data_IF_327740278169
#
_entry.id   IF_327740278169
#
_cell.length_a   1.000
_cell.length_b   1.000
_cell.length_c   1.000
_cell.angle_alpha   90.00
_cell.angle_beta   90.00
_cell.angle_gamma   90.00
#
_symmetry.space_group_name_H-M   'P 1'
#
loop_
_entity.id
_entity.type
_entity.pdbx_description
1 polymer ?
#
# COMPACT_ATOMS: atom_id res chain seq x y z
N UNK A 1 -2.11 -19.02 -8.43
CA UNK A 1 -2.23 -17.70 -8.17
C UNK A 1 -1.87 -16.70 -9.25
N UNK A 2 -2.52 -16.01 -9.33
CA UNK A 2 -2.12 -15.05 -10.75
C UNK A 2 -0.39 -14.52 -10.48
N UNK A 3 -0.08 -14.55 -11.92
CA UNK A 3 1.79 -14.08 -11.68
C UNK A 3 2.09 -12.66 -10.68
N UNK A 4 1.11 -11.84 -10.92
CA UNK A 4 1.62 -10.62 -10.26
C UNK A 4 1.00 -10.53 -9.08
N UNK A 5 0.41 -11.44 -8.75
CA UNK A 5 -0.02 -11.72 -6.82
C UNK A 5 1.01 -12.66 -6.80
N UNK A 6 1.05 -13.47 -7.02
CA UNK A 6 2.81 -13.88 -6.74
C UNK A 6 3.98 -13.40 -6.60
N UNK A 7 4.44 -12.40 -7.33
CA UNK A 7 5.43 -11.63 -7.86
C UNK A 7 5.39 -10.41 -6.17
N UNK A 8 4.08 -9.70 -6.14
CA UNK A 8 3.85 -8.37 -5.42
C UNK A 8 4.04 -9.16 -3.77
N UNK A 9 2.87 -10.81 -3.61
CA UNK A 9 3.72 -11.32 -2.43
C UNK A 9 5.04 -11.30 -2.17
N UNK A 10 5.86 -11.55 -3.24
CA UNK A 10 7.27 -12.44 -2.66
C UNK A 10 8.24 -11.53 -2.64
N UNK A 11 7.48 -10.05 -3.15
CA UNK A 11 9.16 -9.20 -3.87
C UNK A 11 8.84 -8.24 -2.74
N UNK A 12 7.63 -7.42 -2.24
CA UNK A 12 7.09 -6.19 -2.14
C UNK A 12 8.25 -5.45 -0.91
N UNK A 13 8.95 -6.50 -0.47
CA UNK A 13 10.13 -5.51 0.43
C UNK A 13 11.93 -5.61 -0.05
N UNK A 14 11.80 -5.95 -1.34
CA UNK A 14 12.74 -5.57 -1.76
C UNK A 14 12.64 -3.93 -2.65
N UNK A 15 13.35 -3.22 -2.29
CA UNK A 15 13.66 -1.79 -2.26
C UNK A 15 14.52 -1.52 -3.91
N UNK A 16 14.08 -0.29 -4.19
CA UNK A 16 13.81 -0.15 -5.49
C UNK A 16 13.58 -1.04 -6.23
N UNK A 17 12.49 -1.46 -6.74
CA UNK A 17 11.97 -2.81 -7.45
C UNK A 17 12.37 -2.16 -8.62
N UNK A 18 12.85 -3.02 -9.67
CA UNK A 18 12.75 -2.84 -11.11
C UNK A 18 12.57 -3.83 -11.92
N UNK A 19 11.17 -4.74 -12.21
CA UNK A 19 11.58 -5.49 -12.41
C UNK A 19 9.96 -6.36 -13.41
N UNK A 20 9.41 -7.40 -13.47
CA UNK A 20 8.32 -7.65 -14.22
C UNK A 20 7.03 -7.46 -12.87
N UNK A 21 6.05 -6.78 -13.29
CA UNK A 21 4.90 -6.61 -12.70
C UNK A 21 5.42 -5.62 -11.74
N UNK A 22 6.22 -4.48 -12.17
CA UNK A 22 6.64 -3.34 -11.12
C UNK A 22 5.83 -2.65 -10.38
N UNK A 23 4.37 -2.20 -11.46
CA UNK A 23 3.65 -1.33 -11.19
C UNK A 23 2.86 -2.21 -9.67
N UNK A 24 2.38 -3.46 -9.63
CA UNK A 24 1.70 -4.30 -8.49
C UNK A 24 2.37 -4.03 -7.34
N UNK A 25 3.62 -4.54 -7.53
CA UNK A 25 4.80 -4.36 -6.48
C UNK A 25 4.87 -2.84 -5.45
N UNK A 26 5.07 -1.68 -6.71
CA UNK A 26 4.68 -0.41 -6.46
C UNK A 26 3.66 0.06 -5.59
N UNK A 27 2.08 -0.56 -5.94
CA UNK A 27 1.06 -0.39 -5.58
C UNK A 27 1.18 -0.76 -3.96
N UNK A 28 1.57 -2.50 -4.35
CA UNK A 28 1.61 -3.03 -2.10
C UNK A 28 2.97 -1.78 -1.79
N UNK A 29 3.76 -1.66 -2.41
CA UNK A 29 4.60 -1.05 -1.70
C UNK A 29 4.41 0.49 -0.99
N UNK A 30 3.25 1.03 -1.88
CA UNK A 30 2.72 2.64 -1.48
C UNK A 30 1.56 2.36 -0.63
N UNK A 31 1.03 1.34 -1.05
CA UNK A 31 -0.30 1.15 0.36
C UNK A 31 0.38 0.61 1.73
N UNK A 32 1.50 -0.10 1.58
CA UNK A 32 2.13 -0.38 3.15
C UNK A 32 2.97 0.66 3.93
N UNK A 33 3.85 2.05 2.87
CA UNK A 33 3.84 3.41 3.29
C UNK A 33 2.85 3.93 3.83
N UNK A 34 1.92 4.24 3.14
CA UNK A 34 0.49 4.74 4.01
C UNK A 34 -0.05 4.15 5.03
N UNK A 35 0.08 3.04 5.29
CA UNK A 35 -0.76 2.64 6.24
C UNK A 35 0.21 2.75 7.52
N UNK A 36 1.88 2.56 7.41
CA UNK A 36 2.79 2.40 8.18
C UNK A 36 2.32 3.16 9.81
N UNK A 37 2.09 4.85 8.72
CA UNK A 37 2.08 5.55 10.22
C UNK A 37 1.05 5.29 11.09
N UNK A 38 -0.24 4.29 10.98
CA UNK A 38 -1.23 3.90 11.68
C UNK A 38 -0.76 2.72 12.11
N UNK A 39 0.19 2.01 12.04
CA UNK A 39 0.31 0.60 12.63
C UNK A 39 -0.05 -0.58 12.30
N UNK A 40 -0.20 -0.35 10.94
CA UNK A 40 -0.80 -1.08 10.18
C UNK A 40 -0.37 -1.66 8.89
N UNK A 41 1.03 -0.80 8.18
CA UNK A 41 1.62 -1.39 7.01
C UNK A 41 3.21 -1.99 7.49
N UNK A 42 3.78 -2.42 6.40
CA UNK A 42 4.82 -3.21 6.55
C UNK A 42 6.09 -2.45 7.42
N UNK A 43 7.00 -2.61 8.56
CA UNK A 43 7.90 -1.77 8.71
C UNK A 43 9.15 -1.68 7.86
N UNK A 44 9.19 -2.84 7.38
CA UNK A 44 10.62 -3.05 6.73
C UNK A 44 10.45 -2.20 5.13
N UNK A 45 8.92 -1.22 4.72
CA UNK A 45 8.90 -0.82 3.22
C UNK A 45 9.59 0.87 3.51
N UNK A 46 10.17 1.24 2.39
CA UNK A 46 10.95 2.53 2.40
C UNK A 46 9.66 3.62 2.60
N UNK A 47 9.88 4.58 3.46
CA UNK A 47 8.57 5.83 4.31
C UNK A 47 8.80 6.56 2.51
N UNK A 48 8.81 6.84 1.52
CA UNK A 48 8.69 7.14 0.44
C UNK A 48 7.29 7.43 -0.36
N UNK A 49 6.58 7.56 0.07
CA UNK A 49 5.21 7.93 -0.28
C UNK A 49 4.80 8.27 -1.67
N UNK A 50 5.44 9.80 -1.28
CA UNK A 50 5.81 10.63 -2.68
C UNK A 50 6.60 9.58 -3.83
N UNK A 51 7.96 9.62 -3.71
CA UNK A 51 8.49 8.56 -4.48
C UNK A 51 7.79 7.96 -5.45
N UNK A 52 7.50 6.50 -4.64
CA UNK A 52 6.26 5.74 -4.93
C UNK A 52 4.82 5.88 -5.76
N UNK A 53 4.15 7.06 -5.16
CA UNK A 53 3.29 7.57 -6.06
C UNK A 53 3.56 8.07 -7.63
N UNK A 54 4.68 9.13 -7.29
CA UNK A 54 5.37 9.52 -8.59
C UNK A 54 5.83 8.28 -9.68
N UNK A 55 6.48 7.08 -9.12
CA UNK A 55 6.89 6.17 -9.95
C UNK A 55 5.43 5.66 -10.81
N UNK A 56 4.48 5.53 -9.92
CA UNK A 56 2.83 5.33 -10.16
C UNK A 56 2.36 6.22 -10.79
N UNK A 57 2.94 7.47 -11.75
CA UNK A 57 2.16 8.41 -12.29
C UNK A 57 0.84 9.04 -11.60
N UNK A 58 0.83 9.28 -10.12
CA UNK A 58 0.17 9.30 -9.09
C UNK A 58 0.42 10.88 -8.87
N UNK A 59 -0.12 12.01 -8.98
CA UNK A 59 0.23 13.27 -8.28
C UNK A 59 -0.12 13.56 -6.91
N UNK A 60 0.12 14.46 -6.43
CA UNK A 60 -0.10 14.52 -4.85
C UNK A 60 -1.32 14.71 -5.16
N UNK A 61 -2.25 15.47 -5.87
CA UNK A 61 -3.88 15.31 -5.44
C UNK A 61 -4.31 13.97 -5.23
N UNK A 62 -3.45 12.72 -6.16
CA UNK A 62 -4.45 11.72 -5.95
C UNK A 62 -3.63 10.74 -4.70
N UNK A 63 -2.86 11.24 -4.03
CA UNK A 63 -2.15 10.65 -3.10
C UNK A 63 -3.09 11.26 -1.59
N UNK A 64 -3.13 12.58 -1.45
CA UNK A 64 -4.28 12.92 -0.81
C UNK A 64 -5.41 12.50 -0.61
N UNK A 65 -5.99 12.46 -2.17
CA UNK A 65 -7.42 11.77 -2.04
C UNK A 65 -7.32 10.14 -1.57
N UNK A 66 -6.23 9.18 -1.86
CA UNK A 66 -6.01 8.27 -0.96
C UNK A 66 -5.68 8.29 0.52
N UNK A 67 -5.37 9.40 0.86
CA UNK A 67 -4.99 9.02 2.26
C UNK A 67 -6.44 9.43 2.93
N UNK A 68 -7.48 10.46 2.29
CA UNK A 68 -8.74 10.98 2.79
C UNK A 68 -9.66 9.51 2.47
N UNK A 69 -9.36 8.86 1.65
CA UNK A 69 -10.20 7.44 1.51
C UNK A 69 -10.04 5.99 2.93
N UNK A 70 -8.50 6.21 2.82
CA UNK A 70 -7.69 5.21 3.79
C UNK A 70 -8.34 5.76 5.42
N UNK A 71 -8.59 7.15 5.85
CA UNK A 71 -9.43 7.66 6.82
C UNK A 71 -11.05 7.06 7.10
N UNK A 72 -11.38 7.11 5.98
CA UNK A 72 -12.97 6.97 5.48
C UNK A 72 -13.00 5.40 5.99
N UNK A 73 -12.25 4.42 5.21
CA UNK A 73 -12.78 3.07 5.30
C UNK A 73 -11.81 2.33 6.38
N UNK A 74 -10.79 2.81 6.48
CA UNK A 74 -10.54 2.42 8.16
C UNK A 74 -11.58 2.22 9.15
N UNK A 75 -12.40 3.16 9.42
CA UNK A 75 -13.06 3.04 10.23
C UNK A 75 -14.25 1.98 10.24
N UNK A 76 -14.58 1.91 9.06
CA UNK A 76 -15.56 0.97 8.54
C UNK A 76 -14.90 -0.84 8.34
N UNK A 77 -13.72 -0.85 8.22
CA UNK A 77 -13.01 -2.29 8.70
C UNK A 77 -12.72 -2.51 10.27
N UNK A 78 -12.49 -1.58 10.93
CA UNK A 78 -12.47 -1.88 12.36
C UNK A 78 -13.65 -2.37 12.75
N UNK A 79 -15.27 -1.55 12.46
CA UNK A 79 -16.18 -1.93 12.82
C UNK A 79 -16.97 -3.37 12.43
N UNK A 80 -16.13 -3.68 10.98
CA UNK A 80 -16.50 -5.23 10.39
C UNK A 80 -15.47 -6.01 11.41
N UNK A 81 -14.45 -5.94 11.34
CA UNK A 81 -13.28 -6.74 12.47
C UNK A 81 -13.84 -6.84 13.75
N UNK A 82 -14.32 -5.93 14.49
CA UNK A 82 -15.39 -5.70 15.55
C UNK A 82 -16.28 -7.16 15.79
N UNK A 83 -17.28 -6.69 14.77
CA UNK A 83 -18.21 -7.90 14.31
C UNK A 83 -17.68 -9.01 14.43
N UNK A 84 -16.88 -9.56 13.35
CA UNK A 84 -16.31 -10.88 13.86
C UNK A 84 -15.62 -11.48 14.60
N UNK A 85 -15.05 -10.77 15.48
CA UNK A 85 -14.66 -11.47 16.32
C UNK A 85 -15.35 -11.49 17.56
N UNK A 86 -16.91 -11.07 17.68
CA UNK A 86 -17.77 -11.46 18.81
C UNK A 86 -18.77 -12.36 18.45
#
# INVERSE_FOLDING_TARGET
>A
MPEPVVKSAGVHQQHDYHGEHENYVLMVQLANALLKPRGIGDEFNADDSADLAARLRLSDTDLAALEESLDIVGGELDQLAGLLAA
#
